data_IF_708057771368
#
_entry.id   IF_708057771368
#
_cell.length_a   1.000
_cell.length_b   1.000
_cell.length_c   1.000
_cell.angle_alpha   90.00
_cell.angle_beta   90.00
_cell.angle_gamma   90.00
#
_symmetry.space_group_name_H-M   'P 1'
#
loop_
_entity.id
_entity.type
_entity.pdbx_description
1 polymer ?
#
# COMPACT_ATOMS: atom_id res chain seq x y z
N UNK A 1 28.67 36.80 18.62
CA UNK A 1 27.58 36.77 19.27
C UNK A 1 27.05 34.66 19.16
N UNK A 2 27.00 34.07 20.07
CA UNK A 2 27.21 32.70 20.03
C UNK A 2 25.57 31.82 20.32
N UNK A 3 24.91 31.60 18.88
CA UNK A 3 23.29 31.25 19.20
C UNK A 3 23.05 30.01 20.47
N UNK A 4 23.14 30.10 21.66
CA UNK A 4 22.94 29.12 22.42
C UNK A 4 21.80 28.96 22.76
N UNK A 5 20.41 29.15 21.78
CA UNK A 5 19.31 28.72 21.76
C UNK A 5 19.05 27.08 20.93
N UNK A 6 19.96 26.46 20.58
CA UNK A 6 20.15 25.19 20.20
C UNK A 6 21.04 24.16 21.07
N UNK A 7 20.55 23.08 21.37
CA UNK A 7 21.38 22.23 22.08
C UNK A 7 20.84 21.45 21.45
N UNK A 8 22.14 20.84 20.16
CA UNK A 8 21.16 19.28 19.77
C UNK A 8 22.53 18.00 20.02
N UNK A 9 21.94 17.07 20.67
CA UNK A 9 22.75 15.79 21.71
C UNK A 9 22.29 14.21 20.79
N UNK A 10 23.20 13.88 20.40
CA UNK A 10 23.25 12.39 20.09
C UNK A 10 22.68 11.36 20.96
N UNK A 11 22.39 11.80 22.57
CA UNK A 11 22.99 11.24 23.96
C UNK A 11 21.16 10.17 23.52
N UNK A 12 21.21 9.57 23.30
CA UNK A 12 20.01 7.79 24.35
C UNK A 12 19.20 8.21 25.31
N UNK A 13 18.02 8.46 25.18
CA UNK A 13 17.54 8.13 26.53
C UNK A 13 17.70 6.92 27.01
N UNK A 14 17.97 6.63 28.24
CA UNK A 14 17.99 5.20 29.36
C UNK A 14 16.71 5.16 29.56
N UNK A 15 15.82 4.10 29.50
CA UNK A 15 14.84 3.58 29.58
C UNK A 15 14.38 1.97 30.25
N UNK A 16 15.89 1.79 31.23
CA UNK A 16 16.12 0.57 31.97
C UNK A 16 15.61 0.73 33.19
N UNK A 17 14.81 1.92 33.84
CA UNK A 17 14.23 2.53 34.98
C UNK A 17 12.95 2.51 35.34
N UNK A 18 12.24 1.94 33.76
CA UNK A 18 10.89 1.74 33.62
C UNK A 18 10.92 0.13 32.60
N UNK A 19 12.27 -0.37 32.62
CA UNK A 19 12.49 -1.65 32.39
C UNK A 19 12.29 -1.85 30.70
N UNK A 20 12.40 -0.78 30.02
CA UNK A 20 12.26 -1.20 28.15
C UNK A 20 13.48 -0.67 27.96
N UNK A 21 13.21 -0.92 26.16
CA UNK A 21 14.70 -1.48 25.55
C UNK A 21 14.46 0.16 25.10
N UNK A 22 13.62 0.97 25.20
CA UNK A 22 13.41 2.02 24.13
C UNK A 22 11.94 2.50 24.27
N UNK A 23 11.93 3.41 24.08
CA UNK A 23 10.17 4.02 23.63
C UNK A 23 9.51 3.50 22.62
N UNK A 24 8.77 2.64 23.05
CA UNK A 24 8.23 1.66 21.94
C UNK A 24 7.09 2.88 20.92
N UNK A 25 6.67 3.41 21.82
CA UNK A 25 5.79 4.65 20.70
C UNK A 25 6.28 5.62 19.60
N UNK A 26 5.55 5.90 18.53
CA UNK A 26 5.96 6.33 17.17
C UNK A 26 6.22 7.85 17.65
N UNK A 27 6.99 8.19 17.85
CA UNK A 27 7.48 9.85 17.95
C UNK A 27 6.57 10.35 16.83
N UNK A 28 6.69 9.85 15.63
CA UNK A 28 5.75 10.16 14.17
C UNK A 28 4.64 9.53 13.80
N UNK A 29 3.44 10.65 13.39
CA UNK A 29 1.91 10.41 13.32
C UNK A 29 1.97 9.90 12.16
N UNK A 30 2.84 9.09 11.55
CA UNK A 30 3.31 8.72 10.22
C UNK A 30 3.12 7.15 10.67
N UNK A 31 2.66 6.08 9.88
CA UNK A 31 2.70 4.65 10.21
C UNK A 31 3.60 3.82 9.88
N UNK A 32 4.51 3.18 10.19
CA UNK A 32 5.61 2.33 9.13
C UNK A 32 4.79 2.03 8.13
N UNK A 33 5.82 1.62 7.14
CA UNK A 33 5.39 0.66 5.96
C UNK A 33 4.73 -0.43 6.18
N UNK A 34 5.52 -1.34 7.30
CA UNK A 34 4.91 -2.77 8.11
C UNK A 34 4.83 -2.59 9.01
N UNK A 35 3.42 -2.60 8.98
CA UNK A 35 2.98 -2.22 10.97
C UNK A 35 2.98 -3.63 11.35
N UNK A 36 3.76 -4.13 12.34
CA UNK A 36 3.88 -5.28 13.24
C UNK A 36 2.20 -5.35 13.63
N UNK A 37 1.94 -4.56 14.47
CA UNK A 37 0.82 -4.67 15.40
C UNK A 37 -0.64 -3.75 14.67
N UNK A 38 -2.02 -4.20 14.89
CA UNK A 38 -3.04 -4.03 14.70
C UNK A 38 -3.46 -4.62 15.88
N UNK A 39 -4.03 -2.89 16.56
CA UNK A 39 -5.16 -3.15 17.68
C UNK A 39 -6.13 -2.61 17.87
N UNK A 40 -7.79 -3.53 18.16
CA UNK A 40 -8.92 -3.43 17.98
C UNK A 40 -9.75 -3.12 16.94
N UNK A 41 -10.72 -2.61 16.09
CA UNK A 41 -11.21 -2.40 15.35
C UNK A 41 -12.35 -3.59 14.87
N UNK A 42 -12.63 -4.56 15.91
CA UNK A 42 -12.97 -5.84 15.12
C UNK A 42 -13.65 -5.92 14.29
N UNK A 43 -14.85 -4.96 13.96
CA UNK A 43 -15.88 -5.04 12.89
C UNK A 43 -15.21 -4.76 11.52
N UNK A 44 -13.94 -3.94 11.68
CA UNK A 44 -12.99 -3.07 10.23
C UNK A 44 -12.32 -4.50 9.80
N UNK A 45 -11.80 -5.35 10.97
CA UNK A 45 -10.63 -6.36 10.35
C UNK A 45 -11.72 -7.28 10.14
N UNK A 46 -12.66 -7.68 10.53
CA UNK A 46 -13.69 -8.85 9.78
C UNK A 46 -14.49 -8.80 8.57
N UNK A 47 -14.59 -7.25 8.63
CA UNK A 47 -15.22 -6.79 6.83
C UNK A 47 -13.72 -7.24 5.47
N UNK A 48 -12.45 -6.40 6.44
CA UNK A 48 -11.40 -6.17 5.29
C UNK A 48 -11.27 -7.71 5.52
N UNK A 49 -11.02 -8.65 6.03
CA UNK A 49 -10.62 -10.05 6.10
C UNK A 49 -11.34 -11.01 5.54
N UNK A 50 -12.75 -10.53 4.88
CA UNK A 50 -13.79 -10.97 4.52
C UNK A 50 -13.50 -10.53 2.90
N UNK A 51 -13.36 -9.49 2.68
CA UNK A 51 -13.44 -8.95 1.49
C UNK A 51 -11.85 -9.14 0.78
N UNK A 52 -10.99 -9.44 1.10
CA UNK A 52 -9.29 -10.02 0.84
C UNK A 52 -9.73 -11.40 0.80
N UNK A 53 -10.50 -12.43 1.28
CA UNK A 53 -10.68 -13.76 1.34
C UNK A 53 -11.63 -14.18 0.44
N UNK A 54 -12.12 -13.50 -0.16
CA UNK A 54 -13.12 -13.36 -1.03
C UNK A 54 -12.70 -13.66 -2.29
N UNK A 55 -11.65 -12.66 -2.55
CA UNK A 55 -10.81 -12.19 -3.83
C UNK A 55 -9.88 -13.18 -3.75
N UNK A 56 -9.59 -13.97 -2.60
CA UNK A 56 -8.33 -14.73 -2.80
C UNK A 56 -8.93 -16.40 -3.40
N UNK A 57 -10.10 -16.63 -2.47
CA UNK A 57 -10.58 -17.76 -2.22
C UNK A 57 -11.92 -18.30 -3.90
N UNK A 58 -12.10 -17.11 -4.58
CA UNK A 58 -13.14 -17.21 -5.73
C UNK A 58 -12.53 -16.19 -6.70
N UNK A 59 -11.52 -15.69 -6.75
CA UNK A 59 -10.79 -15.22 -7.90
C UNK A 59 -11.37 -13.75 -8.47
N UNK A 60 -13.11 -13.39 -7.64
CA UNK A 60 -13.82 -12.54 -7.86
C UNK A 60 -13.78 -11.22 -7.16
N UNK A 61 -13.45 -10.34 -8.11
CA UNK A 61 -13.15 -9.15 -7.87
C UNK A 61 -14.21 -8.22 -6.73
N UNK A 62 -13.44 -7.64 -5.48
CA UNK A 62 -14.44 -7.02 -4.67
C UNK A 62 -13.62 -5.74 -3.96
N UNK A 63 -14.47 -4.88 -3.60
CA UNK A 63 -13.84 -3.41 -3.25
C UNK A 63 -14.33 -3.10 -2.13
N UNK A 64 -13.78 -2.41 -1.48
CA UNK A 64 -13.83 -1.57 -0.18
C UNK A 64 -13.63 -0.40 0.38
N UNK A 65 -14.19 0.39 0.69
CA UNK A 65 -14.16 1.86 1.53
C UNK A 65 -13.83 1.55 2.86
N UNK A 66 -12.84 2.00 3.59
CA UNK A 66 -12.23 2.77 5.14
C UNK A 66 -12.32 3.64 5.31
N UNK A 67 -13.64 4.27 5.54
CA UNK A 67 -13.84 5.62 5.85
C UNK A 67 -13.47 5.43 7.86
N UNK A 68 -12.17 6.87 7.73
CA UNK A 68 -12.15 7.42 8.93
C UNK A 68 -11.70 8.94 9.08
N UNK A 69 -12.22 9.68 10.39
CA UNK A 69 -12.00 10.82 10.85
C UNK A 69 -10.10 10.97 10.90
N UNK A 70 -9.39 11.99 10.88
CA UNK A 70 -8.01 12.23 10.63
C UNK A 70 -7.21 11.44 12.51
N UNK A 71 -6.67 10.18 12.09
CA UNK A 71 -5.78 9.99 13.15
C UNK A 71 -6.46 8.92 13.75
N UNK A 72 -7.72 8.40 13.16
CA UNK A 72 -8.07 7.37 13.72
C UNK A 72 -7.05 5.98 13.09
N UNK A 73 -6.63 5.94 12.31
CA UNK A 73 -6.08 4.84 11.35
C UNK A 73 -5.95 4.23 10.25
N UNK A 74 -6.61 5.14 9.13
CA UNK A 74 -6.51 5.01 7.86
C UNK A 74 -5.72 4.22 6.86
N UNK A 75 -4.62 5.24 7.07
CA UNK A 75 -3.40 4.80 6.51
C UNK A 75 -2.60 3.61 6.96
N UNK A 76 -2.72 3.41 8.53
CA UNK A 76 -2.11 1.88 9.30
C UNK A 76 -3.32 0.95 9.13
N UNK A 77 -4.76 0.92 8.68
CA UNK A 77 -5.05 -0.04 8.80
C UNK A 77 -5.22 -0.79 7.22
N UNK A 78 -4.83 0.57 5.79
CA UNK A 78 -4.31 -0.05 5.03
C UNK A 78 -2.73 -0.94 4.42
N UNK A 79 -2.10 0.02 5.24
CA UNK A 79 -0.75 -0.48 5.89
C UNK A 79 -0.59 -1.92 5.86
N UNK A 80 -1.18 -2.23 7.25
CA UNK A 80 -1.39 -3.54 8.30
C UNK A 80 -1.89 -4.52 7.25
N UNK A 81 -3.29 -4.32 6.15
CA UNK A 81 -4.09 -4.78 5.40
C UNK A 81 -2.69 -5.59 4.23
N UNK A 82 -1.81 -4.49 3.62
CA UNK A 82 -1.21 -4.82 2.64
C UNK A 82 0.22 -5.66 3.20
N UNK A 83 0.62 -5.47 4.49
CA UNK A 83 1.21 -6.39 5.04
C UNK A 83 0.70 -7.90 5.05
N UNK A 84 -0.29 -8.05 5.47
CA UNK A 84 -0.85 -9.94 5.97
C UNK A 84 -0.94 -10.33 4.26
N UNK A 85 -0.97 -9.58 3.37
CA UNK A 85 -1.31 -10.22 1.22
C UNK A 85 -0.02 -10.13 1.06
N UNK A 86 0.74 -9.11 0.89
CA UNK A 86 2.09 -9.24 0.02
C UNK A 86 2.93 -10.13 -0.03
N UNK A 87 2.92 -11.01 1.06
CA UNK A 87 4.37 -11.88 1.57
C UNK A 87 3.60 -13.39 0.50
N UNK A 88 2.61 -13.13 -0.39
CA UNK A 88 2.06 -14.19 -0.84
C UNK A 88 2.40 -14.06 -2.25
N UNK A 89 3.35 -15.15 -2.83
CA UNK A 89 3.94 -14.79 -3.78
C UNK A 89 2.72 -15.34 -4.94
N UNK A 90 1.50 -15.70 -5.22
CA UNK A 90 0.25 -15.52 -6.12
C UNK A 90 -0.59 -14.30 -6.27
N UNK A 91 -0.07 -13.06 -5.52
CA UNK A 91 -0.72 -11.95 -5.53
C UNK A 91 0.26 -10.47 -5.92
N UNK A 92 -0.17 -9.44 -6.63
CA UNK A 92 0.75 -8.50 -6.91
C UNK A 92 -0.41 -7.36 -5.88
N UNK A 93 0.65 -6.28 -5.20
CA UNK A 93 -0.29 -6.04 -4.18
C UNK A 93 0.79 -4.01 -4.50
N UNK A 94 -0.02 -3.16 -4.22
CA UNK A 94 0.38 -1.99 -5.20
C UNK A 94 -0.52 -1.00 -3.86
N UNK A 95 0.29 -0.45 -3.31
CA UNK A 95 0.18 0.94 -2.59
C UNK A 95 0.39 2.27 -3.01
N UNK A 96 -0.97 3.23 -3.34
CA UNK A 96 -0.85 4.31 -4.27
C UNK A 96 -1.57 5.20 -2.83
N UNK A 97 0.00 6.05 -2.45
CA UNK A 97 -0.58 6.90 -0.80
C UNK A 97 -1.08 8.32 -1.03
N UNK A 98 -1.47 9.28 -2.68
CA UNK A 98 -2.34 9.75 -2.99
C UNK A 98 -2.77 9.44 -4.53
N UNK A 99 -3.98 9.93 -4.68
CA UNK A 99 -5.00 9.62 -6.16
C UNK A 99 -4.31 10.57 -7.07
N UNK A 100 -3.76 11.59 -6.89
CA UNK A 100 -2.44 12.47 -7.84
C UNK A 100 -4.12 13.21 -8.62
N UNK A 101 -3.71 13.93 -9.99
CA UNK A 101 -5.04 14.70 -10.56
C UNK A 101 -6.03 13.52 -11.65
N UNK A 102 -6.06 12.94 -11.74
CA UNK A 102 -6.29 11.43 -12.82
C UNK A 102 -5.83 10.20 -12.39
N UNK A 103 -6.84 9.17 -12.53
CA UNK A 103 -6.37 7.73 -12.82
C UNK A 103 -5.11 7.43 -13.39
N UNK A 104 -4.35 8.12 -14.33
CA UNK A 104 -2.84 8.13 -14.76
C UNK A 104 -2.34 7.96 -13.65
N UNK A 105 -2.64 9.03 -12.48
CA UNK A 105 -1.61 9.17 -11.57
C UNK A 105 -1.81 7.68 -10.45
N UNK A 106 -2.52 7.75 -10.62
CA UNK A 106 -3.15 6.50 -9.72
C UNK A 106 -2.21 5.52 -9.90
N UNK A 107 -2.69 4.95 -11.14
CA UNK A 107 -1.62 3.70 -12.02
C UNK A 107 -0.56 4.38 -12.27
N UNK A 108 0.52 5.27 -12.59
CA UNK A 108 1.64 5.64 -12.66
C UNK A 108 2.28 4.95 -10.31
N UNK A 109 1.62 5.62 -9.74
CA UNK A 109 1.78 5.67 -8.36
C UNK A 109 1.87 3.66 -7.91
N UNK A 110 0.89 3.14 -8.45
CA UNK A 110 0.75 1.95 -8.59
C UNK A 110 1.51 0.94 -9.16
N UNK A 111 1.91 1.32 -9.95
CA UNK A 111 3.54 0.52 -10.55
C UNK A 111 4.65 1.07 -10.32
N UNK A 112 5.05 2.05 -9.86
CA UNK A 112 5.98 3.34 -8.95
C UNK A 112 6.62 1.89 -7.71
N UNK A 113 5.23 2.31 -7.13
CA UNK A 113 5.31 0.90 -5.96
C UNK A 113 5.42 -0.42 -6.17
N UNK A 114 5.07 -0.98 -7.01
CA UNK A 114 5.56 -2.35 -7.36
C UNK A 114 7.31 -2.30 -7.62
N UNK A 115 7.78 -1.30 -8.63
CA UNK A 115 9.19 -1.19 -8.89
C UNK A 115 9.84 -1.59 -10.17
N UNK A 116 10.98 -1.68 -10.38
CA UNK A 116 11.48 -1.72 -11.35
C UNK A 116 11.55 -3.14 -11.86
N UNK A 117 12.28 -3.63 -10.85
CA UNK A 117 12.89 -5.21 -11.01
C UNK A 117 11.55 -5.86 -10.73
N UNK A 118 10.65 -5.91 -10.42
CA UNK A 118 9.48 -6.52 -10.13
C UNK A 118 8.94 -6.93 -11.72
N UNK A 119 8.49 -5.68 -12.17
CA UNK A 119 8.12 -5.71 -13.31
C UNK A 119 8.66 -6.67 -14.21
N UNK A 120 10.13 -6.19 -14.30
CA UNK A 120 11.21 -7.07 -14.93
C UNK A 120 11.01 -8.08 -14.62
N UNK A 121 11.01 -8.54 -13.82
CA UNK A 121 10.69 -10.41 -13.15
C UNK A 121 9.49 -10.69 -13.63
N UNK A 122 8.29 -10.47 -14.10
CA UNK A 122 7.29 -11.01 -14.16
C UNK A 122 7.32 -10.82 -16.10
N UNK A 123 8.39 -9.98 -16.21
CA UNK A 123 8.24 -9.90 -18.03
C UNK A 123 9.50 -11.45 -18.20
N UNK A 124 10.09 -11.67 -17.34
CA UNK A 124 10.83 -13.22 -17.49
C UNK A 124 10.11 -13.90 -17.50
N UNK A 125 9.41 -14.10 -16.34
CA UNK A 125 8.36 -15.26 -15.74
C UNK A 125 7.79 -15.54 -16.83
N UNK A 126 7.19 -14.30 -17.52
CA UNK A 126 6.15 -14.52 -18.98
C UNK A 126 6.70 -15.13 -20.28
N UNK A 127 8.41 -14.72 -19.95
CA UNK A 127 9.20 -15.39 -21.49
C UNK A 127 9.23 -16.79 -21.21
N UNK A 128 9.55 -17.04 -20.05
CA UNK A 128 9.96 -18.27 -19.23
C UNK A 128 8.59 -19.49 -19.18
N UNK A 129 7.19 -18.93 -18.94
CA UNK A 129 6.09 -19.74 -19.80
C UNK A 129 6.19 -20.03 -21.28
N UNK A 130 6.42 -18.84 -22.13
CA UNK A 130 6.67 -19.21 -23.72
C UNK A 130 7.52 -20.02 -24.33
N UNK A 131 8.80 -20.04 -23.67
CA UNK A 131 9.82 -20.66 -23.29
C UNK A 131 9.69 -22.29 -23.07
N UNK A 132 8.83 -22.29 -22.19
CA UNK A 132 8.58 -24.22 -22.01
C UNK A 132 7.18 -24.57 -23.10
N UNK A 133 6.66 -23.44 -23.70
CA UNK A 133 5.16 -23.87 -24.33
C UNK A 133 5.81 -24.39 -26.03
N UNK A 134 7.05 -23.39 -26.31
CA UNK A 134 7.54 -23.42 -27.77
C UNK A 134 8.94 -23.84 -28.33
N UNK A 135 9.58 -24.43 -27.12
CA UNK A 135 10.85 -24.58 -27.08
C UNK A 135 11.42 -26.28 -25.95
N UNK A 136 11.98 -27.15 -26.44
CA UNK A 136 12.41 -28.09 -25.53
C UNK A 136 13.14 -27.29 -24.07
N UNK A 137 13.28 -26.46 -23.64
CA UNK A 137 13.76 -26.01 -22.83
C UNK A 137 12.71 -25.68 -21.49
N UNK A 138 12.88 -25.98 -20.38
CA UNK A 138 12.12 -25.93 -19.13
C UNK A 138 12.69 -24.71 -18.36
N UNK A 139 12.62 -23.58 -18.13
CA UNK A 139 12.82 -23.02 -17.20
C UNK A 139 11.66 -22.77 -16.20
N UNK A 140 12.21 -22.82 -14.74
CA UNK A 140 11.16 -22.29 -13.62
C UNK A 140 11.47 -20.76 -13.34
N UNK A 141 10.59 -19.90 -13.61
CA UNK A 141 11.01 -18.59 -13.17
C UNK A 141 11.69 -17.57 -13.59
N UNK A 142 11.50 -16.30 -13.59
CA UNK A 142 12.23 -15.55 -13.83
C UNK A 142 14.11 -15.62 -14.23
N UNK A 143 14.64 -15.94 -13.23
CA UNK A 143 16.19 -16.49 -12.85
C UNK A 143 16.40 -17.48 -14.13
N UNK A 144 15.47 -18.21 -14.00
CA UNK A 144 16.05 -19.41 -15.01
C UNK A 144 15.95 -18.92 -16.19
N UNK A 145 15.13 -18.12 -16.52
CA UNK A 145 14.68 -17.36 -17.88
C UNK A 145 15.71 -16.95 -18.21
N UNK A 146 16.45 -15.91 -17.34
CA UNK A 146 17.18 -14.63 -17.39
C UNK A 146 18.75 -15.28 -17.86
N UNK A 147 19.31 -16.30 -16.98
CA UNK A 147 20.21 -17.31 -17.12
C UNK A 147 20.38 -18.17 -18.66
N UNK A 148 19.53 -18.55 -18.67
CA UNK A 148 19.22 -19.27 -20.26
C UNK A 148 19.57 -18.14 -21.42
N UNK A 149 19.10 -17.19 -21.15
CA UNK A 149 19.47 -15.91 -22.18
C UNK A 149 21.07 -15.63 -22.16
N UNK A 150 21.27 -15.36 -21.20
CA UNK A 150 22.90 -14.76 -20.91
C UNK A 150 23.73 -16.01 -20.98
N UNK A 151 23.95 -17.14 -20.93
CA UNK A 151 24.41 -17.96 -21.31
C UNK A 151 24.34 -18.28 -23.22
N UNK A 152 23.23 -17.29 -23.55
CA UNK A 152 23.26 -17.98 -25.37
C UNK A 152 22.15 -18.93 -25.47
N UNK A 153 21.52 -19.82 -24.25
CA UNK A 153 21.32 -20.98 -24.90
C UNK A 153 19.45 -20.28 -25.57
N UNK A 154 19.46 -19.15 -25.41
CA UNK A 154 18.20 -19.18 -25.58
C UNK A 154 18.66 -17.70 -26.51
N UNK A 155 17.87 -17.52 -27.70
CA UNK A 155 17.95 -16.19 -28.47
C UNK A 155 16.78 -15.75 -28.61
N UNK A 156 16.64 -14.11 -27.71
CA UNK A 156 15.18 -13.30 -27.95
C UNK A 156 14.72 -13.53 -29.06
N UNK A 157 15.65 -13.50 -30.36
CA UNK A 157 14.92 -13.64 -31.52
C UNK A 157 14.39 -14.45 -32.24
N UNK A 158 14.26 -15.27 -31.57
CA UNK A 158 13.26 -16.36 -32.03
C UNK A 158 12.23 -16.45 -31.23
N UNK A 159 12.25 -15.86 -29.51
CA UNK A 159 11.02 -16.28 -28.96
C UNK A 159 10.04 -14.81 -28.70
N UNK A 160 10.28 -13.96 -29.12
CA UNK A 160 9.54 -12.41 -29.12
C UNK A 160 8.76 -12.21 -30.00
N UNK A 161 8.72 -12.51 -31.23
CA UNK A 161 7.47 -12.68 -32.15
C UNK A 161 6.27 -13.64 -31.70
N UNK A 162 7.25 -14.57 -31.26
CA UNK A 162 5.54 -15.26 -30.55
C UNK A 162 4.93 -14.74 -29.45
N UNK A 163 5.81 -14.66 -28.52
CA UNK A 163 5.75 -13.86 -27.06
C UNK A 163 4.53 -12.38 -27.17
N UNK A 164 5.72 -11.73 -28.05
CA UNK A 164 4.61 -10.25 -28.43
C UNK A 164 3.28 -10.81 -28.44
N UNK A 165 2.96 -12.24 -29.56
CA UNK A 165 1.66 -12.06 -30.34
C UNK A 165 0.83 -12.99 -29.47
N UNK A 166 1.41 -13.89 -28.68
CA UNK A 166 0.58 -14.71 -27.68
C UNK A 166 0.15 -13.29 -26.28
N UNK A 167 0.86 -12.14 -25.88
CA UNK A 167 0.97 -11.64 -24.81
C UNK A 167 -0.25 -10.62 -25.40
N UNK A 168 -0.26 -10.73 -26.65
CA UNK A 168 -1.22 -8.98 -27.26
C UNK A 168 -2.49 -10.28 -27.14
N UNK A 169 -2.60 -11.24 -27.47
CA UNK A 169 -3.64 -12.17 -27.07
C UNK A 169 -4.75 -12.11 -25.66
N UNK A 170 -3.63 -11.95 -24.93
CA UNK A 170 -4.27 -12.19 -23.63
C UNK A 170 -4.18 -10.72 -23.00
N UNK A 171 -3.60 -9.54 -23.03
CA UNK A 171 -3.92 -8.12 -22.74
C UNK A 171 -4.69 -7.68 -23.81
N UNK A 172 -4.54 -8.05 -25.16
CA UNK A 172 -5.65 -6.86 -26.30
C UNK A 172 -4.99 -5.90 -26.69
N UNK A 173 -3.45 -5.46 -25.72
CA UNK A 173 -3.11 -4.25 -26.26
C UNK A 173 -1.56 -4.35 -26.41
N UNK A 174 -0.98 -4.54 -27.80
CA UNK A 174 0.42 -4.87 -28.68
C UNK A 174 1.15 -4.39 -28.08
N UNK A 175 0.84 -2.57 -27.74
CA UNK A 175 1.90 -1.88 -26.99
C UNK A 175 2.40 -1.84 -26.00
N UNK A 176 1.41 -2.40 -25.12
CA UNK A 176 1.41 -3.19 -23.72
C UNK A 176 2.19 -4.35 -23.85
N UNK A 177 2.16 -5.30 -24.86
CA UNK A 177 2.74 -6.33 -24.70
C UNK A 177 4.19 -6.13 -25.76
N UNK A 178 4.53 -5.19 -26.23
CA UNK A 178 5.99 -4.88 -26.83
C UNK A 178 7.13 -4.16 -25.33
N UNK A 179 5.97 -3.35 -24.58
CA UNK A 179 6.76 -2.59 -23.26
C UNK A 179 7.19 -3.58 -22.40
N UNK A 180 6.16 -4.85 -21.88
CA UNK A 180 7.03 -5.88 -21.19
C UNK A 180 8.04 -7.01 -21.67
N UNK A 181 7.63 -7.13 -23.07
CA UNK A 181 8.83 -7.84 -23.90
C UNK A 181 10.15 -6.98 -23.92
N UNK A 182 9.87 -5.82 -23.65
CA UNK A 182 11.40 -4.27 -23.62
C UNK A 182 12.14 -4.74 -22.09
N UNK A 183 11.11 -5.05 -21.27
CA UNK A 183 12.20 -4.66 -20.16
C UNK A 183 13.37 -5.94 -20.10
N UNK A 184 12.98 -6.58 -20.92
CA UNK A 184 14.32 -8.23 -20.90
C UNK A 184 15.24 -7.31 -21.76
N UNK A 185 15.25 -6.68 -22.55
CA UNK A 185 16.53 -5.62 -23.24
C UNK A 185 17.36 -4.78 -22.54
N UNK A 186 18.31 -4.90 -22.27
CA UNK A 186 19.11 -4.01 -21.66
C UNK A 186 19.20 -2.13 -22.33
N UNK A 187 19.45 -2.52 -23.86
CA UNK A 187 18.95 -0.84 -24.19
C UNK A 187 17.51 -0.28 -23.85
N UNK A 188 16.76 -0.93 -24.12
CA UNK A 188 15.48 -0.40 -23.77
C UNK A 188 15.06 -0.73 -22.95
N UNK A 189 14.84 -1.68 -21.51
CA UNK A 189 14.30 -1.61 -20.68
C UNK A 189 14.21 -0.24 -19.59
N UNK A 190 14.93 0.57 -19.53
CA UNK A 190 14.30 2.05 -19.45
C UNK A 190 13.67 2.45 -19.60
N UNK A 191 13.52 2.54 -21.00
CA UNK A 191 12.40 3.32 -21.89
C UNK A 191 10.91 2.39 -21.79
N UNK A 192 11.01 1.29 -21.68
CA UNK A 192 9.68 0.12 -21.57
C UNK A 192 9.46 0.61 -19.99
N UNK A 193 10.05 0.46 -19.12
CA UNK A 193 9.71 1.08 -17.49
C UNK A 193 9.10 2.50 -17.93
N UNK A 194 9.69 3.44 -18.12
CA UNK A 194 9.03 4.74 -18.39
C UNK A 194 7.56 5.06 -19.31
N UNK A 195 7.39 4.33 -19.90
CA UNK A 195 6.31 4.03 -21.00
C UNK A 195 5.30 3.03 -19.59
N UNK A 196 5.45 2.35 -19.62
CA UNK A 196 4.82 1.34 -18.69
C UNK A 196 4.27 2.23 -17.70
N UNK A 197 5.14 2.85 -17.08
CA UNK A 197 4.61 3.87 -15.86
C UNK A 197 3.66 5.34 -16.23
N UNK A 198 3.69 5.37 -17.68
CA UNK A 198 3.01 6.93 -18.18
C UNK A 198 3.95 8.15 -17.69
N UNK A 199 4.78 8.13 -17.56
CA UNK A 199 5.73 8.96 -17.47
C UNK A 199 5.96 9.94 -18.72
N UNK A 200 5.68 9.18 -20.01
CA UNK A 200 5.69 9.59 -21.24
C UNK A 200 7.74 9.79 -21.89
N UNK A 201 7.94 9.00 -22.92
CA UNK A 201 8.89 8.86 -23.90
C UNK A 201 8.71 9.64 -25.24
N UNK A 202 9.81 10.02 -25.61
CA UNK A 202 10.29 10.71 -26.55
C UNK A 202 9.87 9.71 -28.05
N UNK A 203 9.29 10.46 -28.98
CA UNK A 203 8.82 9.53 -30.03
C UNK A 203 10.10 8.60 -30.63
N UNK A 204 11.33 8.60 -30.82
CA UNK A 204 12.45 8.11 -30.98
C UNK A 204 12.64 7.09 -30.22
N UNK A 205 12.35 7.36 -29.06
CA UNK A 205 12.75 5.79 -28.17
C UNK A 205 11.07 5.20 -28.21
N UNK A 206 9.94 5.42 -28.40
CA UNK A 206 8.66 4.73 -28.91
C UNK A 206 8.68 3.93 -30.05
N UNK A 207 9.68 4.55 -30.91
CA UNK A 207 9.70 3.64 -32.44
C UNK A 207 10.61 2.93 -32.49
N UNK A 208 11.94 3.03 -31.53
CA UNK A 208 12.66 1.47 -31.63
C UNK A 208 12.57 0.56 -30.57
N UNK A 209 11.48 0.62 -29.50
CA UNK A 209 10.24 -0.26 -29.49
C UNK A 209 9.51 -0.81 -30.28
N UNK A 210 9.00 -0.53 -31.40
CA UNK A 210 7.56 -0.26 -32.39
C UNK A 210 6.38 -0.03 -31.15
N UNK A 211 6.78 1.03 -30.36
CA UNK A 211 5.16 1.41 -29.53
C UNK A 211 4.80 2.27 -30.13
N UNK A 212 3.44 2.43 -30.92
CA UNK A 212 2.51 3.51 -31.57
C UNK A 212 2.23 4.69 -30.67
N UNK A 213 1.48 4.33 -29.28
CA UNK A 213 0.74 5.10 -28.95
C UNK A 213 1.85 5.41 -27.52
N UNK A 214 0.93 6.78 -27.39
CA UNK A 214 1.60 7.10 -26.15
C UNK A 214 0.67 6.61 -24.68
N UNK A 215 0.89 6.50 -23.42
CA UNK A 215 0.43 6.24 -22.36
C UNK A 215 -0.23 7.40 -21.36
N UNK A 216 -0.68 8.47 -22.18
CA UNK A 216 -0.69 10.04 -21.49
C UNK A 216 -2.02 10.25 -21.21
N UNK A 217 -3.15 9.56 -21.08
CA UNK A 217 -4.18 9.77 -20.68
C UNK A 217 -4.97 8.54 -19.65
N UNK A 218 -5.96 8.86 -18.83
CA UNK A 218 -6.66 7.78 -18.17
C UNK A 218 -7.25 6.72 -18.48
N UNK A 219 -7.99 6.91 -20.13
CA UNK A 219 -8.51 5.50 -20.65
C UNK A 219 -7.35 4.75 -21.04
N UNK A 220 -6.32 4.87 -21.57
CA UNK A 220 -5.12 4.35 -21.86
C UNK A 220 -4.56 3.74 -20.59
N UNK A 221 -4.73 4.23 -19.69
CA UNK A 221 -4.00 3.80 -18.22
C UNK A 221 -4.92 2.58 -17.75
N UNK A 222 -6.48 2.91 -17.68
CA UNK A 222 -7.16 1.83 -17.44
C UNK A 222 -6.91 0.15 -18.55
N UNK A 223 -6.78 0.77 -19.50
CA UNK A 223 -6.42 -0.63 -20.65
C UNK A 223 -5.11 -1.18 -20.09
N UNK A 224 -4.15 -0.10 -20.04
CA UNK A 224 -2.59 -0.89 -19.32
C UNK A 224 -2.61 -1.41 -18.30
N UNK A 225 -3.50 -0.98 -17.46
CA UNK A 225 -3.64 -1.85 -15.68
C UNK A 225 -4.44 -3.06 -16.23
N UNK A 226 -5.39 -3.05 -17.00
CA UNK A 226 -6.24 -4.14 -17.51
C UNK A 226 -5.72 -5.04 -18.16
N UNK A 227 -4.39 -4.62 -18.69
CA UNK A 227 -3.46 -5.65 -19.49
C UNK A 227 -2.85 -6.09 -18.67
N UNK A 228 -1.89 -5.21 -17.88
CA UNK A 228 -0.95 -5.90 -16.88
C UNK A 228 -1.72 -6.90 -15.69
N UNK A 229 -3.01 -6.82 -15.37
CA UNK A 229 -3.44 -7.89 -14.44
C UNK A 229 -4.20 -9.22 -15.39
N UNK A 230 -4.34 -9.05 -16.82
CA UNK A 230 -4.65 -10.13 -17.35
C UNK A 230 -3.13 -10.78 -17.70
N UNK A 231 -2.19 -10.38 -17.93
CA UNK A 231 -0.31 -10.77 -17.89
C UNK A 231 -0.55 -11.39 -16.46
N UNK A 232 -0.97 -11.06 -15.82
CA UNK A 232 -0.75 -12.13 -14.18
C UNK A 232 -1.64 -13.04 -14.00
N UNK A 233 -2.87 -12.74 -14.30
CA UNK A 233 -3.96 -14.37 -14.17
C UNK A 233 -3.27 -14.82 -15.19
N UNK A 234 -2.47 -14.85 -16.32
CA UNK A 234 -2.04 -15.82 -17.53
C UNK A 234 -0.91 -16.61 -17.27
N UNK A 235 -0.24 -16.15 -15.90
CA UNK A 235 1.01 -16.33 -15.34
C UNK A 235 0.65 -17.45 -13.81
N UNK A 236 -0.36 -17.39 -13.81
CA UNK A 236 -1.66 -17.96 -12.34
C UNK A 236 -1.30 -16.90 -11.32
N UNK A 237 -1.21 -15.82 -11.55
CA UNK A 237 -1.54 -15.04 -10.14
C UNK A 237 -2.36 -15.14 -10.18
N UNK A 238 -3.13 -15.22 -8.20
CA UNK A 238 -4.80 -15.26 -8.29
C UNK A 238 -5.44 -13.77 -8.43
N UNK A 239 -4.29 -12.22 -8.27
CA UNK A 239 -5.16 -11.24 -8.44
C UNK A 239 -3.96 -10.09 -8.15
N UNK A 240 -4.53 -9.37 -8.04
CA UNK A 240 -4.48 -7.68 -7.91
C UNK A 240 -4.49 -6.84 -6.65
N UNK A 241 -4.04 -6.60 -5.87
CA UNK A 241 -4.50 -5.73 -4.40
C UNK A 241 -3.95 -3.82 -5.06
N UNK A 242 -5.06 -3.62 -4.65
CA UNK A 242 -4.69 -1.74 -5.09
C UNK A 242 -5.26 -1.21 -3.76
N UNK A 243 -4.02 -0.55 -2.78
CA UNK A 243 -4.67 0.29 -1.89
C UNK A 243 -4.34 1.77 -1.92
N UNK A 244 -5.44 1.89 -2.13
CA UNK A 244 -5.49 3.88 -2.17
C UNK A 244 -5.78 4.14 -1.00
N UNK A 245 -5.09 5.39 -0.54
CA UNK A 245 -4.53 5.88 0.58
C UNK A 245 -5.42 7.32 0.43
N UNK A 246 -5.46 8.52 1.06
CA UNK A 246 -6.09 9.77 1.07
C UNK A 246 -6.87 9.92 -0.30
N UNK A 247 -7.56 8.85 -0.67
CA UNK A 247 -8.58 9.18 -1.70
C UNK A 247 -9.28 10.24 -1.72
N UNK A 248 -9.56 10.94 -0.20
CA UNK A 248 -10.31 12.00 -0.11
C UNK A 248 -9.60 13.60 -0.60
N UNK A 249 -8.46 13.28 -1.42
CA UNK A 249 -7.52 14.27 -2.07
C UNK A 249 -8.25 14.54 -3.19
N UNK A 250 -9.63 13.67 -4.06
CA UNK A 250 -9.85 13.87 -5.20
C UNK A 250 -10.73 14.71 -5.13
N UNK A 251 -11.45 15.22 -4.10
CA UNK A 251 -12.58 16.11 -3.56
C UNK A 251 -11.80 17.80 -3.81
N UNK A 252 -10.01 17.68 -3.66
CA UNK A 252 -9.60 19.08 -4.24
C UNK A 252 -9.38 18.97 -5.68
N UNK A 253 -9.85 18.24 -6.80
CA UNK A 253 -9.65 18.13 -8.08
C UNK A 253 -10.55 19.15 -8.49
N UNK A 254 -10.81 19.78 -10.24
CA UNK A 254 -12.23 20.15 -10.38
C UNK A 254 -13.19 19.39 -10.79
N UNK A 255 -14.20 19.67 -10.55
CA UNK A 255 -15.30 18.65 -10.45
C UNK A 255 -15.73 18.09 -12.17
N UNK A 256 -14.51 18.59 -12.82
CA UNK A 256 -14.61 17.99 -13.96
C UNK A 256 -13.78 16.60 -13.90
N UNK A 257 -12.83 17.05 -13.39
CA UNK A 257 -10.88 16.19 -13.23
C UNK A 257 -11.17 14.81 -12.22
N UNK A 258 -12.36 15.53 -10.94
CA UNK A 258 -12.86 14.32 -9.68
C UNK A 258 -13.93 13.40 -10.49
N UNK A 259 -14.84 13.70 -11.29
CA UNK A 259 -15.61 13.72 -12.39
C UNK A 259 -14.87 12.31 -13.53
N UNK A 260 -13.85 12.98 -14.10
CA UNK A 260 -13.03 11.98 -14.77
C UNK A 260 -12.67 10.95 -13.94
N UNK A 261 -12.14 11.53 -13.16
CA UNK A 261 -11.14 10.24 -12.35
C UNK A 261 -12.16 9.09 -11.88
N UNK A 262 -13.37 9.43 -11.38
CA UNK A 262 -14.32 8.44 -10.20
C UNK A 262 -14.60 7.93 -11.25
N UNK A 263 -14.71 8.19 -12.68
CA UNK A 263 -15.60 7.45 -14.28
C UNK A 263 -13.87 6.71 -14.00
N UNK A 264 -12.88 6.70 -14.99
CA UNK A 264 -11.91 5.86 -14.76
C UNK A 264 -11.88 4.72 -13.92
N UNK A 265 -11.72 4.91 -12.66
CA UNK A 265 -11.58 4.06 -11.30
C UNK A 265 -13.09 3.13 -11.72
N UNK A 266 -14.16 3.59 -11.88
CA UNK A 266 -15.29 2.75 -12.18
C UNK A 266 -15.49 1.48 -13.56
N UNK A 267 -14.97 2.35 -14.32
CA UNK A 267 -14.15 1.75 -15.90
C UNK A 267 -13.47 0.03 -15.29
N UNK A 268 -12.30 0.84 -14.66
CA UNK A 268 -11.49 -0.29 -14.51
C UNK A 268 -12.18 -1.70 -13.81
N UNK A 269 -13.30 -1.22 -12.72
CA UNK A 269 -13.58 -1.97 -11.49
C UNK A 269 -14.69 -2.65 -12.83
N UNK A 270 -15.27 -2.44 -13.40
CA UNK A 270 -16.23 -2.43 -14.28
C UNK A 270 -15.66 -3.95 -15.63
N UNK A 271 -14.41 -3.25 -16.02
CA UNK A 271 -13.36 -4.35 -17.31
C UNK A 271 -12.73 -5.56 -16.41
N UNK A 272 -12.78 -5.22 -14.74
CA UNK A 272 -11.82 -6.25 -14.08
C UNK A 272 -12.90 -7.05 -12.77
N UNK A 273 -14.00 -7.49 -13.97
CA UNK A 273 -14.62 -8.45 -12.32
C UNK A 273 -14.04 -9.72 -11.71
N UNK A 274 -12.93 -10.02 -12.25
CA UNK A 274 -11.88 -10.91 -11.73
C UNK A 274 -10.39 -10.64 -11.47
N UNK A 275 -9.90 -11.28 -10.58
CA UNK A 275 -8.52 -10.92 -10.29
C UNK A 275 -8.15 -9.44 -9.71
N UNK A 276 -9.57 -8.56 -9.09
CA UNK A 276 -9.02 -6.98 -8.88
C UNK A 276 -9.66 -6.77 -7.71
N UNK A 277 -8.43 -6.66 -6.12
CA UNK A 277 -9.58 -5.97 -5.03
C UNK A 277 -8.58 -4.33 -4.55
N UNK A 278 -9.70 -3.50 -4.67
CA UNK A 278 -9.19 -2.53 -4.40
C UNK A 278 -9.87 -1.58 -2.95
N UNK A 279 -8.94 -1.56 -2.36
CA UNK A 279 -8.99 -0.61 -0.83
C UNK A 279 -8.95 0.81 -0.58
N UNK A 280 -9.60 1.71 -0.58
CA UNK A 280 -9.69 3.14 -0.80
C UNK A 280 -9.90 3.34 1.22
N UNK A 281 -8.63 4.29 1.50
CA UNK A 281 -9.12 4.78 2.19
C UNK A 281 -9.52 6.38 2.48
N UNK A 282 -10.56 6.65 3.22
CA UNK A 282 -11.07 7.74 2.85
C UNK A 282 -11.53 8.69 4.36
N UNK A 283 -12.08 9.73 4.22
CA UNK A 283 -12.57 11.09 4.75
C UNK A 283 -14.28 10.72 4.98
N UNK A 284 -14.43 10.05 6.00
CA UNK A 284 -15.94 10.12 5.78
C UNK A 284 -17.13 11.43 5.19
N UNK A 285 -16.75 12.15 5.70
CA UNK A 285 -17.51 13.60 4.86
C UNK A 285 -17.08 13.61 3.05
N UNK A 286 -15.88 13.47 2.49
CA UNK A 286 -15.83 13.19 1.37
C UNK A 286 -17.10 11.62 0.49
N UNK A 287 -16.55 10.89 1.27
CA UNK A 287 -17.02 9.34 0.90
C UNK A 287 -18.59 9.58 0.69
N UNK A 288 -19.37 10.31 2.01
CA UNK A 288 -20.66 10.58 1.70
C UNK A 288 -20.96 11.44 0.44
N UNK A 289 -20.50 12.76 -0.17
CA UNK A 289 -20.56 13.30 -1.15
C UNK A 289 -19.99 12.29 -2.47
N UNK A 290 -19.32 12.14 -2.58
CA UNK A 290 -18.66 10.95 -3.51
C UNK A 290 -20.48 9.40 -3.68
N UNK A 291 -20.47 9.12 -2.29
CA UNK A 291 -21.94 8.47 -2.56
C UNK A 291 -22.96 8.83 -3.25
N UNK A 292 -23.34 10.56 -3.23
CA UNK A 292 -24.59 11.45 -3.34
C UNK A 292 -24.40 11.84 -4.87
N UNK A 293 -23.10 11.57 -5.23
CA UNK A 293 -22.84 12.65 -6.49
C UNK A 293 -22.54 11.77 -7.51
N UNK A 294 -22.04 10.26 -6.93
CA UNK A 294 -21.42 9.75 -8.41
C UNK A 294 -21.69 8.40 -7.64
N UNK A 295 -23.39 7.84 -7.88
CA UNK A 295 -24.15 6.51 -7.82
C UNK A 295 -23.17 5.32 -8.69
N UNK A 296 -23.50 5.36 -9.80
CA UNK A 296 -22.64 4.96 -10.51
C UNK A 296 -21.15 4.20 -10.51
N UNK A 297 -20.50 4.45 -9.50
CA UNK A 297 -19.12 4.20 -9.05
C UNK A 297 -19.55 4.08 -7.95
N UNK A 298 -20.02 4.44 -6.81
CA UNK A 298 -20.12 3.77 -5.46
C UNK A 298 -21.32 2.24 -5.25
N UNK A 299 -21.80 2.22 -6.08
CA UNK A 299 -22.37 0.87 -6.18
C UNK A 299 -21.47 -0.29 -6.71
N UNK A 300 -20.23 0.04 -7.13
CA UNK A 300 -19.23 -0.98 -7.48
C UNK A 300 -18.49 -1.54 -6.29
N UNK A 301 -18.54 -0.36 -5.21
CA UNK A 301 -18.17 -0.36 -4.22
C UNK A 301 -18.72 -1.57 -3.18
N UNK A 302 -18.52 -2.93 -3.01
CA UNK A 302 -19.39 -3.86 -2.23
C UNK A 302 -19.72 -3.67 -1.39
N UNK A 303 -18.64 -2.70 -0.31
CA UNK A 303 -18.98 -2.77 1.29
C UNK A 303 -18.31 -1.29 1.24
N UNK A 304 -18.83 -0.48 2.92
CA UNK A 304 -17.82 0.26 3.70
C UNK A 304 -17.99 -0.16 4.69
N UNK A 305 -17.02 0.27 5.43
CA UNK A 305 -16.44 0.06 6.98
C UNK A 305 -15.76 1.52 7.44
N UNK A 306 -16.68 1.80 8.74
CA UNK A 306 -15.84 3.04 9.17
C UNK A 306 -14.88 2.57 10.34
N UNK A 307 -13.76 2.90 10.51
CA UNK A 307 -13.11 3.44 11.55
C UNK A 307 -13.89 3.78 12.94
N UNK A 308 -13.79 3.47 14.05
CA UNK A 308 -14.38 3.97 15.23
C UNK A 308 -12.72 4.20 16.16
N UNK A 309 -13.26 5.51 17.01
CA UNK A 309 -12.54 5.53 18.00
C UNK A 309 -12.18 4.42 19.19
N UNK A 310 -11.44 4.49 19.60
CA UNK A 310 -10.77 3.80 20.14
C UNK A 310 -11.87 3.10 21.85
N UNK A 311 -12.02 2.58 22.16
CA UNK A 311 -11.95 2.51 23.63
C UNK A 311 -11.29 2.59 24.60
N UNK A 312 -11.56 2.57 26.30
CA UNK A 312 -10.43 2.42 27.05
C UNK A 312 -9.64 1.12 27.13
N UNK A 313 -10.75 -0.35 27.09
CA UNK A 313 -10.20 -1.76 26.77
C UNK A 313 -9.12 -1.26 25.59
N UNK A 314 -9.47 -1.31 24.43
CA UNK A 314 -8.70 -0.94 23.21
C UNK A 314 -7.56 -0.58 23.67
N UNK A 315 -7.63 1.21 23.80
CA UNK A 315 -5.95 1.27 24.21
C UNK A 315 -5.61 0.84 25.38
N UNK A 316 -5.82 0.31 26.42
CA UNK A 316 -5.53 -0.67 27.15
C UNK A 316 -4.16 -1.91 26.56
N UNK A 317 -5.40 -2.62 25.35
CA UNK A 317 -4.76 -3.01 24.70
C UNK A 317 -3.87 -2.75 23.89
N UNK A 318 -3.31 -1.56 23.02
CA UNK A 318 -2.99 -0.73 21.97
C UNK A 318 -1.86 -0.81 23.06
N UNK A 319 -1.75 -0.05 24.04
CA UNK A 319 -0.14 0.25 24.89
C UNK A 319 0.08 -0.98 25.55
N UNK A 320 -0.43 -1.97 25.85
CA UNK A 320 0.20 -3.14 26.24
C UNK A 320 0.92 -3.59 24.75
N UNK A 321 0.35 -3.67 23.68
CA UNK A 321 1.27 -4.66 22.68
C UNK A 321 2.38 -3.42 21.73
N UNK A 322 2.45 -2.67 22.24
CA UNK A 322 3.52 -1.80 21.98
C UNK A 322 4.82 -1.63 23.15
N UNK A 323 4.46 -1.73 24.17
CA UNK A 323 5.16 -2.11 25.07
C UNK A 323 6.25 -3.26 25.41
N UNK A 324 5.37 -4.35 24.97
CA UNK A 324 5.59 -5.82 24.52
C UNK A 324 6.65 -6.02 23.85
N UNK A 325 6.60 -5.07 22.73
CA UNK A 325 8.02 -5.04 21.54
C UNK A 325 9.37 -4.84 22.08
N UNK A 326 9.24 -4.13 23.40
CA UNK A 326 10.62 -3.63 23.73
C UNK A 326 10.77 -3.71 25.54
N UNK A 327 9.87 -4.47 25.86
CA UNK A 327 10.13 -4.69 27.58
C UNK A 327 11.50 -5.69 27.75
N UNK A 328 11.79 -5.97 28.77
CA UNK A 328 13.61 -6.62 29.14
C UNK A 328 12.92 -7.38 30.19
N UNK A 329 11.97 -6.65 31.09
CA UNK A 329 11.58 -7.11 32.60
C UNK A 329 10.70 -8.45 33.02
N UNK A 330 10.18 -9.09 31.74
CA UNK A 330 9.56 -9.72 31.76
C UNK A 330 7.86 -9.55 32.43
N UNK A 331 7.75 -8.36 32.57
CA UNK A 331 6.22 -7.97 33.48
C UNK A 331 5.44 -7.86 31.99
N UNK A 332 4.09 -7.84 32.31
CA UNK A 332 2.95 -8.12 31.31
C UNK A 332 2.09 -7.02 31.62
N UNK A 333 1.23 -6.50 30.43
CA UNK A 333 0.38 -5.96 30.50
C UNK A 333 0.78 -4.21 30.19
N UNK A 334 0.38 -3.48 31.26
CA UNK A 334 0.54 -2.01 30.54
C UNK A 334 1.52 -1.43 31.64
N UNK A 335 1.98 -1.70 32.48
CA UNK A 335 3.45 -1.68 33.12
C UNK A 335 4.67 -0.95 32.16
N UNK A 336 4.91 0.68 32.35
CA UNK A 336 5.14 1.18 33.70
C UNK A 336 3.88 1.97 33.91
N UNK A 337 2.59 2.11 32.93
CA UNK A 337 1.74 2.96 33.68
C UNK A 337 0.45 2.06 34.32
N UNK A 338 0.40 3.22 35.36
CA UNK A 338 -1.32 2.40 35.74
C UNK A 338 -2.32 2.79 35.20
N UNK A 339 -3.29 1.97 35.77
CA UNK A 339 -4.56 2.11 34.97
C UNK A 339 -5.30 2.75 34.90
N UNK A 340 -5.39 3.92 35.48
CA UNK A 340 -5.73 5.89 35.70
C UNK A 340 -5.18 6.08 34.71
N UNK A 341 -3.63 5.91 34.66
CA UNK A 341 -3.13 6.53 33.50
C UNK A 341 -3.80 6.76 31.88
N UNK A 342 -4.23 5.42 31.59
CA UNK A 342 -4.81 5.37 30.48
C UNK A 342 -6.25 5.69 30.18
N UNK A 343 -6.77 5.86 31.35
CA UNK A 343 -8.03 6.67 31.54
C UNK A 343 -7.81 8.13 30.75
N UNK A 344 -6.94 8.70 31.42
CA UNK A 344 -6.80 10.44 31.38
C UNK A 344 -5.83 10.19 29.59
N UNK A 345 -5.46 9.53 29.45
CA UNK A 345 -4.83 9.21 27.65
C UNK A 345 -6.08 9.40 27.12
N UNK A 346 -7.33 8.32 27.77
CA UNK A 346 -8.64 7.98 26.33
C UNK A 346 -9.64 9.29 26.26
N UNK A 347 -9.68 9.97 27.53
CA UNK A 347 -10.04 11.50 27.82
C UNK A 347 -9.52 12.48 26.99
N UNK A 348 -7.64 12.39 26.27
CA UNK A 348 -7.16 13.42 26.49
C UNK A 348 -7.21 13.11 24.53
N UNK A 349 -7.17 11.93 23.99
CA UNK A 349 -7.53 11.62 23.05
C UNK A 349 -8.34 11.45 21.53
N UNK A 350 -9.58 11.16 23.07
CA UNK A 350 -10.94 10.98 22.54
C UNK A 350 -11.42 9.65 21.66
N UNK A 351 -10.42 8.67 22.20
CA UNK A 351 -9.94 7.74 21.19
C UNK A 351 -9.52 7.56 20.13
N UNK A 352 -8.71 8.89 19.83
CA UNK A 352 -7.48 9.05 18.49
C UNK A 352 -6.22 7.87 18.57
N UNK A 353 -6.21 6.90 17.77
CA UNK A 353 -5.16 6.14 17.71
C UNK A 353 -3.77 7.28 17.80
N UNK A 354 -3.68 7.93 17.19
CA UNK A 354 -2.39 8.97 16.68
C UNK A 354 -2.21 9.77 18.02
N UNK A 355 -3.53 10.31 18.75
CA UNK A 355 -2.72 11.06 19.64
C UNK A 355 -3.00 9.96 20.84
N UNK A 356 -3.20 8.86 21.03
CA UNK A 356 -3.07 8.16 22.54
C UNK A 356 -1.61 7.73 21.92
N UNK A 357 -1.27 7.11 20.96
CA UNK A 357 0.49 6.82 20.75
C UNK A 357 1.27 8.04 21.11
N UNK A 358 1.09 9.18 20.01
CA UNK A 358 1.57 10.41 20.98
C UNK A 358 1.85 11.00 22.37
N UNK A 359 0.83 10.77 22.79
CA UNK A 359 0.41 11.39 24.20
C UNK A 359 0.99 9.85 25.25
N UNK A 360 1.31 8.45 25.10
CA UNK A 360 1.95 7.96 25.22
C UNK A 360 3.79 7.79 25.25
N UNK A 361 3.88 7.95 23.81
CA UNK A 361 5.55 8.29 23.78
C UNK A 361 5.88 9.46 24.61
N UNK A 362 5.13 10.54 24.43
CA UNK A 362 5.41 12.16 25.54
C UNK A 362 5.51 12.03 27.01
N UNK A 363 4.77 10.86 27.53
CA UNK A 363 4.26 10.88 28.71
C UNK A 363 6.11 9.66 29.07
N UNK A 364 6.21 8.89 28.52
CA UNK A 364 7.38 7.62 28.77
C UNK A 364 8.38 8.73 28.40
N UNK A 365 8.95 9.85 27.81
CA UNK A 365 9.97 10.31 27.31
C UNK A 365 10.32 11.53 28.56
N UNK A 366 8.88 11.89 29.54
CA UNK A 366 8.71 12.64 30.44
C UNK A 366 9.39 11.83 31.58
N UNK A 367 8.58 10.85 31.97
CA UNK A 367 8.80 9.63 33.30
C UNK A 367 10.52 9.75 33.17
N UNK A 368 11.01 9.12 32.04
CA UNK A 368 12.18 9.26 31.71
C UNK A 368 13.37 10.40 31.88
N UNK A 369 12.99 11.39 31.77
CA UNK A 369 13.68 12.60 31.88
C UNK A 369 13.31 12.98 33.44
N UNK A 370 12.49 12.61 34.18
CA UNK A 370 12.28 12.43 35.64
C UNK A 370 12.70 11.83 36.75
N UNK A 371 13.51 10.72 35.99
CA UNK A 371 13.86 9.66 36.82
C UNK A 371 12.74 8.50 37.15
N UNK A 372 11.55 8.52 36.81
CA UNK A 372 10.63 7.84 37.08
C UNK A 372 10.98 6.28 37.42
N UNK A 373 10.63 5.18 38.01
CA UNK A 373 10.34 3.92 37.87
C UNK A 373 8.68 3.55 37.75
N UNK A 374 7.89 4.42 37.53
CA UNK A 374 5.94 3.91 37.18
C UNK A 374 5.11 5.42 37.01
N UNK A 375 4.81 5.33 35.62
CA UNK A 375 3.88 6.62 35.83
C UNK A 375 2.84 6.66 36.50
N UNK A 376 2.26 7.13 37.19
CA UNK A 376 1.36 7.77 38.28
C UNK A 376 0.14 9.16 37.31
N UNK A 377 -0.76 8.56 38.18
CA UNK A 377 -1.94 9.54 37.25
C UNK A 377 -2.03 10.74 37.55
N UNK A 378 -1.01 11.67 38.61
CA UNK A 378 -0.81 12.75 39.05
C UNK A 378 0.24 13.34 38.02
N UNK A 379 1.22 12.35 37.43
CA UNK A 379 2.23 13.10 37.42
C UNK A 379 2.03 12.98 34.86
N UNK A 380 0.85 11.95 35.15
CA UNK A 380 0.37 12.56 33.63
C UNK A 380 -0.28 13.73 33.04
N UNK A 381 -1.21 13.70 34.49
CA UNK A 381 -2.00 15.05 33.99
C UNK A 381 -1.10 16.56 34.04
N UNK A 382 0.01 16.28 35.22
CA UNK A 382 0.93 17.55 34.42
C UNK A 382 1.74 17.43 33.19
N UNK A 383 2.36 16.51 32.94
CA UNK A 383 2.90 16.27 31.54
C UNK A 383 1.79 16.89 30.40
N UNK A 384 0.73 16.53 30.64
CA UNK A 384 -0.87 16.47 29.53
C UNK A 384 -1.44 18.05 29.56
N UNK A 385 -0.55 18.94 31.32
CA UNK A 385 -0.98 20.11 31.29
C UNK A 385 -0.01 21.45 30.58
N UNK A 386 1.25 20.66 30.60
CA UNK A 386 2.44 21.25 29.69
C UNK A 386 2.09 21.06 28.17
#
# INVERSE_FOLDING_TARGET
MSNANFTITDEQRDYSSLGLEENPFPYSPVPDDNPELYCGQDQATKTISDTVSTMLSTGKSKHLVVTAKYGNGKSHTLKYTRSLVRDRGDVIVGYVAQPGEGFRDIYHEFLYDLGFDRVQEIAYEYLAQVTRETTDHNPMGADAMEGLIDDGEILLSELVPTAIQQLNDVTKFADFARAIIHMIYEDTNLYAWQWLTAEGIRYEQRKEMEIHSALDDDTTSVRAFTALKNLLLELGYTGVFVFVDEFESIARLSSKDEQATLNSIRHLMDQNSHGLCMLFGCAPEVWQDVMSEYHAFSERIGQEVALRPLTDEHIQELVSSYLDLVRTNGTEGIEPFEEECLGLIHQRSQGNIRQALSLCSRVLDAAVDNEKEQVESEFVQDVLAG
#
